data_IF_344084832367
#
_entry.id   IF_344084832367
#
_cell.length_a   1.000
_cell.length_b   1.000
_cell.length_c   1.000
_cell.angle_alpha   90.00
_cell.angle_beta   90.00
_cell.angle_gamma   90.00
#
_symmetry.space_group_name_H-M   'P 1'
#
loop_
_entity.id
_entity.type
_entity.pdbx_description
1 polymer ?
#
# COMPACT_ATOMS: atom_id res chain seq x y z
N UNK A 1 -1.46 19.58 -10.14
CA UNK A 1 -0.19 19.92 -11.74
C UNK A 1 -0.80 19.16 -12.22
N UNK A 2 -1.83 18.86 -12.77
CA UNK A 2 -2.42 18.32 -14.03
C UNK A 2 -3.37 19.78 -14.45
N UNK A 3 -4.23 20.24 -13.27
CA UNK A 3 -4.83 21.49 -13.62
C UNK A 3 -4.11 22.83 -14.00
N UNK A 4 -2.86 23.16 -13.05
CA UNK A 4 -2.37 24.01 -13.90
C UNK A 4 -1.23 23.92 -14.71
N UNK A 5 -1.13 23.05 -15.07
CA UNK A 5 -0.10 22.71 -16.04
C UNK A 5 -0.33 22.25 -17.68
N UNK A 6 -1.77 21.53 -17.65
CA UNK A 6 -2.18 20.99 -18.90
C UNK A 6 -3.14 22.49 -19.32
N UNK A 7 -2.71 22.88 -20.54
CA UNK A 7 -3.25 23.87 -21.22
C UNK A 7 -4.66 23.50 -21.91
N UNK A 8 -4.72 22.53 -22.51
CA UNK A 8 -5.66 21.63 -23.49
C UNK A 8 -7.41 21.73 -22.35
N UNK A 9 -7.13 21.56 -20.96
CA UNK A 9 -7.93 21.82 -19.79
C UNK A 9 -8.57 23.09 -20.08
N UNK A 10 -8.17 24.34 -20.37
CA UNK A 10 -8.40 25.70 -20.49
C UNK A 10 -9.47 25.35 -22.03
N UNK A 11 -8.25 25.49 -22.97
CA UNK A 11 -8.81 25.51 -24.29
C UNK A 11 -9.92 24.97 -24.92
N UNK A 12 -9.42 23.51 -24.69
CA UNK A 12 -10.51 22.63 -24.88
C UNK A 12 -11.59 22.94 -23.73
N UNK A 13 -11.97 23.64 -22.78
CA UNK A 13 -12.98 23.81 -22.10
C UNK A 13 -13.00 22.20 -21.98
N UNK A 14 -12.48 21.50 -20.88
CA UNK A 14 -12.55 20.33 -20.12
C UNK A 14 -12.96 20.45 -18.79
N UNK A 15 -13.89 20.04 -18.46
CA UNK A 15 -14.33 20.17 -17.04
C UNK A 15 -13.92 19.03 -16.30
N UNK A 16 -12.49 19.46 -15.72
CA UNK A 16 -11.63 18.72 -15.08
C UNK A 16 -12.20 18.97 -13.54
N UNK A 17 -12.58 17.93 -12.62
CA UNK A 17 -13.27 17.48 -11.34
C UNK A 17 -11.89 17.27 -10.62
N UNK A 18 -11.78 17.91 -9.52
CA UNK A 18 -10.64 17.18 -8.28
C UNK A 18 -11.56 17.72 -7.24
N UNK A 19 -12.24 17.50 -6.56
CA UNK A 19 -13.01 17.57 -5.43
C UNK A 19 -12.17 16.82 -4.14
N UNK A 20 -12.08 17.20 -3.37
CA UNK A 20 -11.53 16.19 -2.30
C UNK A 20 -12.35 15.34 -1.88
N UNK A 21 -11.80 14.08 -1.58
CA UNK A 21 -12.56 12.62 -1.30
C UNK A 21 -11.51 12.23 0.03
N UNK A 22 -12.80 11.95 0.71
CA UNK A 22 -12.07 10.88 2.19
C UNK A 22 -12.52 9.50 1.76
N UNK A 23 -11.70 8.99 2.25
CA UNK A 23 -11.36 7.15 2.23
C UNK A 23 -11.64 6.56 3.46
N UNK A 24 -11.28 7.47 4.46
CA UNK A 24 -11.52 6.62 5.78
C UNK A 24 -12.72 6.29 5.90
N UNK A 25 -13.90 6.62 5.79
CA UNK A 25 -15.30 6.23 6.14
C UNK A 25 -16.12 5.83 4.87
N UNK A 26 -17.17 4.89 5.04
CA UNK A 26 -18.11 4.34 3.51
C UNK A 26 -18.50 5.95 3.48
N UNK A 27 -19.37 6.26 4.67
CA UNK A 27 -20.28 7.08 4.91
C UNK A 27 -19.97 8.62 4.37
N UNK A 28 -18.86 8.92 5.09
CA UNK A 28 -18.16 10.43 4.56
C UNK A 28 -17.93 10.60 2.95
N UNK A 29 -17.33 9.12 2.30
CA UNK A 29 -17.30 9.23 1.24
C UNK A 29 -18.09 8.92 -0.14
N UNK A 30 -19.53 8.47 0.88
CA UNK A 30 -20.75 8.23 -0.10
C UNK A 30 -21.37 9.67 -0.15
N UNK A 31 -21.54 10.75 1.09
CA UNK A 31 -21.85 11.75 0.98
C UNK A 31 -21.53 12.86 0.29
N UNK A 32 -19.93 12.55 0.25
CA UNK A 32 -19.22 13.03 -0.58
C UNK A 32 -19.36 13.47 -2.09
N UNK A 33 -19.47 11.92 -2.75
CA UNK A 33 -20.17 11.24 -3.82
C UNK A 33 -21.57 12.04 -4.29
N UNK A 34 -22.15 11.74 -3.90
CA UNK A 34 -23.52 12.61 -3.75
C UNK A 34 -23.27 13.88 -3.62
N UNK A 35 -22.77 14.53 -3.28
CA UNK A 35 -22.75 16.60 -3.19
C UNK A 35 -22.22 16.56 -4.29
N UNK A 36 -21.19 15.55 -5.48
CA UNK A 36 -20.51 15.91 -6.42
C UNK A 36 -20.83 15.77 -7.28
N UNK A 37 -21.77 14.11 -7.53
CA UNK A 37 -21.86 14.02 -8.99
C UNK A 37 -23.57 14.11 -8.65
N UNK A 38 -24.07 14.03 -7.75
CA UNK A 38 -25.73 14.17 -8.01
C UNK A 38 -26.14 14.98 -8.69
N UNK A 39 -25.86 16.51 -8.19
CA UNK A 39 -26.35 17.38 -8.98
C UNK A 39 -25.85 17.40 -10.36
N UNK A 40 -24.38 17.24 -10.38
CA UNK A 40 -23.63 17.97 -12.08
C UNK A 40 -24.16 16.68 -12.86
N UNK A 41 -24.41 15.82 -12.71
CA UNK A 41 -24.63 14.07 -13.65
C UNK A 41 -26.29 14.48 -13.76
N UNK A 42 -27.07 14.85 -12.75
CA UNK A 42 -28.21 14.54 -12.63
C UNK A 42 -28.62 13.43 -12.04
N UNK A 43 -27.39 12.27 -11.34
CA UNK A 43 -27.45 11.01 -11.08
C UNK A 43 -28.67 11.15 -9.79
N UNK A 44 -29.53 9.85 -9.70
CA UNK A 44 -30.14 9.73 -7.85
C UNK A 44 -29.84 9.37 -7.08
N UNK A 45 -29.66 9.78 -5.61
CA UNK A 45 -28.97 9.86 -4.89
C UNK A 45 -28.69 8.41 -4.85
N UNK A 46 -29.56 7.42 -4.43
CA UNK A 46 -30.22 5.99 -4.16
C UNK A 46 -29.35 5.21 -5.14
N UNK A 47 -29.18 5.87 -6.47
CA UNK A 47 -27.85 4.75 -7.40
C UNK A 47 -26.75 5.14 -7.29
N UNK A 48 -26.19 6.20 -6.08
CA UNK A 48 -25.08 6.64 -6.12
C UNK A 48 -24.20 6.13 -4.73
N UNK A 49 -25.05 6.15 -3.65
CA UNK A 49 -25.77 5.57 -2.79
C UNK A 49 -25.08 4.10 -2.84
N UNK A 50 -25.82 3.28 -3.49
CA UNK A 50 -25.70 1.99 -4.15
C UNK A 50 -24.53 1.43 -4.40
N UNK A 51 -24.09 2.29 -5.65
CA UNK A 51 -22.38 1.98 -6.01
C UNK A 51 -21.65 2.40 -5.23
N UNK A 52 -21.20 3.17 -4.42
CA UNK A 52 -20.10 3.92 -3.36
C UNK A 52 -20.67 2.31 -2.22
N UNK A 53 -21.77 1.82 -1.86
CA UNK A 53 -21.88 0.61 -1.16
C UNK A 53 -20.94 -0.33 -1.59
N UNK A 54 -21.47 -0.85 -2.94
CA UNK A 54 -20.74 -1.74 -3.86
C UNK A 54 -19.19 -1.74 -3.96
N UNK A 55 -18.42 -0.67 -4.01
CA UNK A 55 -17.09 -0.52 -3.97
C UNK A 55 -16.76 -0.41 -2.70
N UNK A 56 -17.10 -0.18 -1.81
CA UNK A 56 -16.74 -0.22 -0.47
C UNK A 56 -16.54 -1.81 -0.13
N UNK A 57 -17.55 -2.44 -0.12
CA UNK A 57 -17.59 -3.60 -0.24
C UNK A 57 -16.80 -4.98 -0.51
N UNK A 58 -16.45 -4.27 -1.87
CA UNK A 58 -15.03 -5.18 -2.93
C UNK A 58 -14.15 -4.37 -2.51
N UNK A 59 -13.64 -3.06 -1.86
CA UNK A 59 -12.43 -2.86 -1.18
C UNK A 59 -12.72 -3.65 -0.16
N UNK A 60 -12.87 -4.21 0.79
CA UNK A 60 -13.12 -4.87 2.04
C UNK A 60 -12.65 -6.64 1.88
N UNK A 61 -13.45 -6.71 0.57
CA UNK A 61 -13.18 -8.19 0.47
C UNK A 61 -12.05 -8.58 -0.33
N UNK A 62 -11.32 -7.42 -1.31
CA UNK A 62 -10.18 -7.34 -1.29
C UNK A 62 -9.35 -7.65 -0.68
N UNK A 63 -9.00 -7.14 0.19
CA UNK A 63 -8.58 -6.86 1.49
C UNK A 63 -8.71 -7.74 2.47
N UNK A 64 -9.34 -8.25 2.62
CA UNK A 64 -9.55 -9.81 2.96
C UNK A 64 -9.08 -10.98 2.31
N UNK A 65 -9.03 -10.94 0.85
CA UNK A 65 -8.30 -12.00 -0.23
C UNK A 65 -6.90 -12.02 -0.14
N UNK A 66 -6.27 -10.49 0.19
CA UNK A 66 -4.87 -10.51 0.10
C UNK A 66 -4.14 -10.89 1.68
N UNK A 67 -4.92 -10.71 2.77
CA UNK A 67 -4.77 -10.94 4.28
C UNK A 67 -4.81 -12.48 4.06
N UNK A 68 -5.69 -13.04 3.70
CA UNK A 68 -5.86 -14.60 3.32
C UNK A 68 -4.97 -15.32 2.25
N UNK A 69 -4.37 -14.36 1.66
CA UNK A 69 -3.18 -15.19 0.57
C UNK A 69 -1.86 -15.23 1.44
N UNK A 70 -1.56 -13.60 2.03
CA UNK A 70 -0.46 -13.85 3.09
C UNK A 70 -0.62 -15.10 3.88
N UNK A 71 -1.56 -15.33 4.66
CA UNK A 71 -1.62 -16.25 5.45
C UNK A 71 -1.41 -17.98 4.59
N UNK A 72 -1.93 -18.48 3.62
CA UNK A 72 -1.93 -18.88 3.32
C UNK A 72 -0.32 -19.50 2.72
N UNK A 73 0.43 -18.51 2.38
CA UNK A 73 1.72 -18.54 1.76
C UNK A 73 2.70 -18.83 3.02
N UNK A 74 2.48 -17.92 4.32
CA UNK A 74 3.08 -18.19 5.05
C UNK A 74 2.85 -19.99 5.84
N UNK A 75 1.37 -20.53 6.08
CA UNK A 75 1.75 -21.86 6.28
C UNK A 75 2.27 -22.67 5.15
N UNK A 76 2.04 -22.16 3.86
CA UNK A 76 3.14 -23.23 2.73
C UNK A 76 4.30 -23.00 2.88
N UNK A 77 4.97 -22.10 3.31
CA UNK A 77 6.84 -21.83 3.69
C UNK A 77 7.07 -22.47 5.17
N UNK A 78 5.89 -22.76 6.17
CA UNK A 78 6.40 -23.59 7.22
C UNK A 78 6.03 -25.55 7.00
N UNK A 79 5.25 -25.51 6.22
CA UNK A 79 4.98 -26.65 5.43
C UNK A 79 6.37 -27.57 4.41
N UNK A 80 6.70 -26.36 3.56
CA UNK A 80 8.21 -26.78 2.72
C UNK A 80 9.39 -26.36 3.18
N UNK A 81 9.44 -26.09 4.32
CA UNK A 81 10.74 -25.18 4.74
C UNK A 81 11.37 -24.57 4.08
N UNK A 82 10.54 -22.94 3.92
CA UNK A 82 11.15 -22.27 3.16
C UNK A 82 11.22 -21.43 3.47
N UNK A 83 12.14 -20.28 3.26
CA UNK A 83 12.09 -18.57 3.29
C UNK A 83 11.30 -17.75 2.36
N UNK A 84 10.64 -16.60 3.31
CA UNK A 84 10.02 -15.34 2.51
C UNK A 84 10.55 -14.21 2.45
N UNK A 85 10.52 -13.52 1.81
CA UNK A 85 10.68 -11.59 1.54
C UNK A 85 9.59 -10.96 1.67
N UNK A 86 9.02 -9.99 2.40
CA UNK A 86 8.71 -8.93 2.50
C UNK A 86 8.74 -8.20 1.28
N UNK A 87 8.32 -8.13 0.22
CA UNK A 87 8.61 -6.66 -0.67
C UNK A 87 7.69 -5.67 -0.31
N UNK A 88 8.54 -4.87 0.48
CA UNK A 88 7.45 -3.75 0.84
C UNK A 88 7.67 -2.39 0.03
N UNK A 89 6.54 -1.61 -0.20
CA UNK A 89 6.73 -0.46 -0.61
C UNK A 89 5.47 0.45 -0.73
N UNK A 90 5.34 1.55 -1.98
CA UNK A 90 4.00 1.81 -1.66
C UNK A 90 3.09 1.00 -3.07
N UNK A 91 1.86 1.15 -2.78
CA UNK A 91 1.05 0.30 -3.64
C UNK A 91 1.55 0.40 -5.45
N UNK A 92 1.99 1.47 -5.74
CA UNK A 92 2.72 1.23 -7.60
C UNK A 92 3.58 0.40 -7.22
N UNK A 93 4.67 -0.09 -6.71
CA UNK A 93 5.76 -0.69 -6.52
C UNK A 93 5.35 -2.40 -7.14
N UNK A 94 3.98 -2.51 -6.99
CA UNK A 94 3.43 -4.08 -7.20
C UNK A 94 3.87 -4.32 -8.86
N UNK A 95 3.90 -2.74 -9.46
CA UNK A 95 3.16 -2.69 -11.00
C UNK A 95 4.67 -3.05 -11.54
N UNK A 96 4.65 -4.28 -12.45
CA UNK A 96 5.79 -4.98 -13.17
C UNK A 96 6.52 -4.04 -14.09
N UNK A 97 5.85 -2.96 -14.11
CA UNK A 97 6.85 -1.91 -15.18
C UNK A 97 7.81 -1.12 -14.46
N UNK A 98 7.11 -0.85 -12.89
CA UNK A 98 8.02 -0.52 -12.02
C UNK A 98 8.75 -1.17 -11.04
N UNK A 99 8.24 -2.36 -10.62
CA UNK A 99 9.93 -3.53 -9.51
C UNK A 99 10.81 -3.92 -11.27
N UNK A 100 10.95 -3.95 -12.05
CA UNK A 100 11.69 -4.69 -13.46
C UNK A 100 11.86 -6.00 -12.99
N UNK A 101 10.77 -6.87 -12.98
CA UNK A 101 10.63 -8.42 -12.25
C UNK A 101 11.62 -8.35 -10.94
N UNK A 102 11.68 -7.49 -10.07
CA UNK A 102 12.33 -7.71 -8.71
C UNK A 102 11.64 -9.31 -8.12
N UNK A 103 10.43 -9.30 -7.75
CA UNK A 103 9.75 -10.41 -7.19
C UNK A 103 10.21 -11.63 -7.74
N UNK A 104 10.39 -12.09 -9.41
CA UNK A 104 10.64 -12.96 -9.90
C UNK A 104 12.07 -13.28 -9.64
N UNK A 105 13.25 -12.13 -9.95
CA UNK A 105 14.10 -12.90 -8.83
C UNK A 105 14.46 -13.28 -8.02
N UNK A 106 13.80 -12.50 -6.75
CA UNK A 106 13.32 -13.21 -5.45
C UNK A 106 12.69 -14.22 -5.30
N UNK A 107 12.23 -15.17 -6.06
CA UNK A 107 11.72 -16.20 -6.25
C UNK A 107 12.42 -17.12 -7.11
N UNK A 108 13.38 -16.66 -8.48
CA UNK A 108 14.36 -17.64 -8.40
C UNK A 108 15.20 -18.17 -7.49
N UNK A 109 15.43 -17.59 -6.45
CA UNK A 109 16.21 -18.16 -5.48
C UNK A 109 15.64 -18.88 -4.19
N UNK A 110 14.56 -19.15 -4.53
CA UNK A 110 13.95 -19.78 -4.00
C UNK A 110 12.79 -19.46 -2.62
N UNK A 111 13.17 -18.32 -2.86
CA UNK A 111 12.03 -17.54 -1.57
C UNK A 111 10.57 -17.65 -2.29
N UNK A 112 9.64 -17.17 -0.78
CA UNK A 112 8.15 -16.75 -1.29
C UNK A 112 8.27 -15.72 -1.24
N UNK A 113 7.34 -14.83 -1.84
CA UNK A 113 7.26 -13.02 -1.99
C UNK A 113 6.12 -12.98 -1.10
N UNK A 114 5.83 -11.74 -0.53
CA UNK A 114 4.80 -11.45 0.15
C UNK A 114 4.48 -9.96 -0.12
N UNK A 115 3.73 -9.24 -0.13
CA UNK A 115 3.60 -7.89 0.05
C UNK A 115 3.64 -7.50 1.50
N UNK A 116 3.55 -6.28 1.78
CA UNK A 116 3.38 -5.55 3.09
C UNK A 116 1.99 -5.68 3.80
N UNK A 117 1.00 -4.96 2.63
CA UNK A 117 -0.47 -5.80 2.88
C UNK A 117 -1.28 -7.17 3.03
N UNK A 118 -0.18 -7.91 2.81
CA UNK A 118 -0.65 -9.36 3.29
C UNK A 118 -0.45 -10.01 4.15
N UNK A 119 0.39 -9.11 4.52
CA UNK A 119 1.26 -9.41 6.35
C UNK A 119 0.90 -8.47 7.44
N UNK A 120 0.96 -7.15 6.92
CA UNK A 120 0.68 -6.14 8.04
C UNK A 120 -0.36 -6.25 9.18
N UNK A 121 -1.46 -6.77 8.60
CA UNK A 121 -2.81 -7.04 9.59
C UNK A 121 -2.17 -7.75 10.75
N UNK A 122 -1.04 -8.88 10.82
CA UNK A 122 -0.54 -9.91 11.78
C UNK A 122 0.31 -9.04 12.77
N UNK A 123 1.16 -7.93 12.36
CA UNK A 123 1.87 -6.81 12.69
C UNK A 123 1.56 -5.96 13.97
N UNK A 124 2.15 -5.75 15.34
CA UNK A 124 2.09 -4.83 16.31
C UNK A 124 2.67 -3.77 16.52
N UNK A 125 2.76 -2.51 16.22
CA UNK A 125 3.92 -1.75 16.18
C UNK A 125 4.09 -1.06 17.73
N UNK A 126 5.30 -1.26 18.44
CA UNK A 126 5.14 -0.81 19.45
C UNK A 126 5.75 0.75 19.08
N UNK A 127 5.17 1.54 20.20
CA UNK A 127 4.95 3.21 20.40
C UNK A 127 5.72 3.14 21.67
N UNK A 128 6.57 4.48 22.06
CA UNK A 128 6.22 5.54 20.93
C UNK A 128 7.47 5.49 19.37
N UNK A 129 6.86 5.20 18.25
CA UNK A 129 7.95 5.94 16.98
C UNK A 129 8.70 6.85 17.32
N UNK A 130 9.62 6.82 16.46
CA UNK A 130 11.16 7.89 15.75
C UNK A 130 10.19 9.07 15.14
N UNK A 131 8.60 8.75 13.97
CA UNK A 131 8.68 9.27 12.87
C UNK A 131 7.29 9.55 13.19
N UNK A 132 6.30 10.49 12.79
CA UNK A 132 5.14 10.27 13.05
C UNK A 132 4.02 9.44 11.73
N UNK A 133 3.23 8.69 12.73
CA UNK A 133 2.09 7.76 12.14
C UNK A 133 0.99 8.22 11.45
N UNK A 134 0.86 9.15 10.81
CA UNK A 134 -0.01 9.59 10.08
C UNK A 134 -0.50 9.12 8.91
N UNK A 135 0.21 8.61 8.27
CA UNK A 135 -0.45 7.83 6.92
C UNK A 135 -0.52 6.83 6.81
N UNK A 136 -1.71 6.40 6.17
CA UNK A 136 -2.12 4.42 5.96
C UNK A 136 -1.11 3.30 5.94
N UNK A 137 -0.33 4.28 4.56
CA UNK A 137 0.85 3.12 3.85
C UNK A 137 1.96 2.95 4.90
N UNK A 138 2.25 4.00 5.33
CA UNK A 138 3.07 4.32 6.25
C UNK A 138 3.14 3.39 7.59
N UNK A 139 2.03 3.44 7.79
CA UNK A 139 1.69 2.62 9.42
C UNK A 139 1.60 0.96 8.63
N UNK A 140 1.14 0.64 7.64
CA UNK A 140 1.25 -0.78 7.08
C UNK A 140 2.52 -1.10 7.08
N UNK A 141 3.32 -0.43 6.23
CA UNK A 141 4.86 -0.81 6.39
C UNK A 141 5.57 -0.78 7.90
N UNK A 142 5.25 -0.47 8.92
CA UNK A 142 6.09 -0.39 10.09
C UNK A 142 4.98 -1.35 10.67
N UNK A 143 3.99 -1.96 10.67
CA UNK A 143 2.95 -3.21 10.92
C UNK A 143 3.84 -4.39 10.42
N UNK A 144 3.64 -4.77 8.87
CA UNK A 144 4.62 -5.27 8.34
C UNK A 144 6.07 -5.19 9.33
N UNK A 145 6.87 -4.25 9.17
CA UNK A 145 8.21 -4.93 9.82
C UNK A 145 8.35 -5.27 11.41
N UNK A 146 6.74 -5.11 11.98
CA UNK A 146 6.80 -5.55 13.28
C UNK A 146 6.41 -6.95 12.87
N UNK A 147 5.43 -7.53 12.19
CA UNK A 147 5.28 -8.66 11.98
C UNK A 147 6.57 -9.28 11.48
N UNK A 148 7.53 -8.77 10.71
CA UNK A 148 9.16 -9.54 9.79
C UNK A 148 9.91 -10.10 11.26
N UNK A 149 9.76 -9.01 12.43
CA UNK A 149 10.91 -8.66 13.32
C UNK A 149 10.99 -10.17 14.29
N UNK A 150 9.41 -11.00 14.39
CA UNK A 150 9.12 -11.98 15.02
C UNK A 150 9.19 -13.12 14.28
N UNK A 151 10.06 -12.89 13.12
CA UNK A 151 9.81 -14.40 12.51
C UNK A 151 11.16 -14.59 11.64
N UNK A 152 11.78 -15.99 12.07
CA UNK A 152 13.50 -16.20 11.91
C UNK A 152 13.13 -16.72 10.15
N UNK A 153 12.03 -16.83 9.64
CA UNK A 153 11.95 -17.29 8.11
C UNK A 153 11.50 -16.37 7.33
N UNK A 154 11.47 -15.31 7.80
CA UNK A 154 10.69 -13.91 7.04
C UNK A 154 12.17 -12.56 7.11
N UNK A 155 12.25 -12.36 5.81
CA UNK A 155 13.17 -10.76 5.68
C UNK A 155 12.32 -9.77 5.00
N UNK A 156 12.47 -8.07 5.23
CA UNK A 156 12.21 -7.26 4.27
C UNK A 156 13.00 -6.81 3.82
N UNK A 157 12.28 -6.48 2.10
CA UNK A 157 13.12 -5.53 1.21
C UNK A 157 12.19 -4.06 0.99
N UNK A 158 12.37 -3.60 1.23
CA UNK A 158 11.60 -2.13 0.24
C UNK A 158 12.05 -1.36 -0.52
N UNK A 159 11.17 -1.54 -1.44
CA UNK A 159 10.99 -0.76 -2.77
C UNK A 159 11.17 0.41 -2.20
N UNK A 160 11.86 1.58 -3.03
CA UNK A 160 11.79 3.16 -2.40
C UNK A 160 12.17 3.92 -4.09
N UNK A 161 11.10 5.18 -3.74
CA UNK A 161 11.42 5.68 -4.71
C UNK A 161 12.34 6.50 -4.58
N UNK A 162 13.37 6.93 -5.42
CA UNK A 162 14.53 7.90 -5.83
C UNK A 162 13.58 9.66 -5.64
N UNK A 163 14.09 9.95 -4.77
CA UNK A 163 14.01 11.41 -4.26
C UNK A 163 12.17 11.49 -3.60
N UNK A 164 12.13 10.56 -3.12
CA UNK A 164 10.35 10.85 -2.63
C UNK A 164 11.09 10.89 -0.76
N UNK A 165 10.61 12.37 -0.46
CA UNK A 165 11.20 12.70 1.02
C UNK A 165 10.42 11.87 1.87
N UNK A 166 9.18 11.20 1.40
CA UNK A 166 7.98 10.41 2.48
C UNK A 166 8.74 8.92 2.98
N UNK A 167 9.28 8.60 1.71
CA UNK A 167 9.88 7.24 1.69
C UNK A 167 11.34 7.27 2.58
N UNK A 168 12.12 8.02 2.50
CA UNK A 168 13.42 8.97 3.58
C UNK A 168 12.98 8.86 4.81
N UNK A 169 12.00 9.44 5.39
CA UNK A 169 11.41 9.28 6.72
C UNK A 169 10.82 7.53 7.14
N UNK A 170 10.16 7.00 6.36
CA UNK A 170 9.56 6.02 6.60
C UNK A 170 10.61 4.62 6.75
N UNK A 171 11.59 4.90 5.39
CA UNK A 171 13.31 4.07 5.65
C UNK A 171 13.99 3.94 7.43
N UNK A 172 13.76 5.34 8.02
CA UNK A 172 14.29 5.10 9.10
C UNK A 172 13.72 4.47 9.90
N UNK A 173 11.93 4.76 10.11
CA UNK A 173 11.30 3.98 10.80
C UNK A 173 11.60 2.19 10.57
N UNK A 174 11.59 1.75 9.44
CA UNK A 174 11.23 0.48 9.22
C UNK A 174 13.15 -0.12 9.77
N UNK A 175 13.96 0.51 9.27
CA UNK A 175 15.39 0.14 9.86
C UNK A 175 15.34 0.59 11.37
N UNK A 176 14.52 1.09 12.35
CA UNK A 176 14.40 0.84 13.18
C UNK A 176 13.81 -0.14 13.59
N UNK A 177 13.29 -0.44 13.35
CA UNK A 177 12.08 -1.79 13.80
C UNK A 177 12.53 -3.11 13.95
N UNK A 178 13.57 -3.43 12.30
CA UNK A 178 13.74 -4.20 11.79
C UNK A 178 15.39 -4.52 13.17
N UNK A 179 16.35 -3.39 13.12
CA UNK A 179 17.41 -3.18 13.42
C UNK A 179 17.82 -3.91 14.69
N UNK A 180 16.98 -2.82 15.49
CA UNK A 180 16.55 -3.71 17.04
C UNK A 180 16.11 -4.94 17.55
N UNK A 181 16.03 -5.79 16.20
CA UNK A 181 15.54 -7.34 16.79
C UNK A 181 16.70 -8.08 16.02
N UNK A 182 17.65 -7.01 15.45
CA UNK A 182 18.45 -8.25 14.69
C UNK A 182 18.75 -8.59 13.26
N UNK A 183 17.61 -8.23 12.68
CA UNK A 183 17.32 -8.23 11.48
C UNK A 183 18.13 -7.57 10.19
N UNK A 184 18.38 -7.90 9.30
CA UNK A 184 18.59 -7.16 7.86
C UNK A 184 18.00 -6.28 7.17
N UNK A 185 17.74 -5.23 7.06
CA UNK A 185 17.38 -4.46 6.57
C UNK A 185 17.53 -3.58 4.66
N UNK A 186 16.96 -4.33 3.70
CA UNK A 186 17.26 -3.97 2.34
C UNK A 186 16.43 -3.10 2.02
N UNK A 187 16.85 -1.92 1.30
CA UNK A 187 16.41 -0.94 0.61
C UNK A 187 16.91 -0.78 -0.81
N UNK A 188 15.85 -1.13 -1.78
CA UNK A 188 16.11 -1.05 -3.29
C UNK A 188 15.62 0.07 -3.52
N UNK A 189 16.31 1.26 -3.81
CA UNK A 189 16.60 2.47 -4.62
C UNK A 189 16.01 2.17 -5.93
N UNK A 190 14.37 2.35 -6.30
CA UNK A 190 13.93 1.90 -8.27
C UNK A 190 14.00 3.76 -8.34
N UNK A 191 14.42 3.67 -9.88
CA UNK A 191 14.70 4.61 -10.44
C UNK A 191 14.03 4.36 -12.02
N UNK A 192 13.45 5.62 -13.18
CA UNK A 192 12.93 5.57 -14.30
C UNK A 192 14.22 5.67 -15.16
N UNK A 193 14.42 4.27 -15.54
CA UNK A 193 15.64 3.95 -16.24
C UNK A 193 15.82 3.25 -16.62
#
# INVERSE_FOLDING_TARGET
NIKNNVEELETEHVDFMNPFMAFTNEKILTDGLVREFGKKFQIPEAEIRMAAHAGWKELLASRSDMEKKGEETLSWMKEHGKRGIVLAGRPYHVDPEIHHGIPDLIASYGFAVLTEDSVSHMGKVERPLVVTDQWMYHSRLYEAASFVKTRDDLDLIQLNSFGCGLDAVTTDQVAEILTKSGKIYTVLKIDEV
#
